data_IF_870886914738
#
_entry.id   IF_870886914738
#
_cell.length_a   1.000
_cell.length_b   1.000
_cell.length_c   1.000
_cell.angle_alpha   90.00
_cell.angle_beta   90.00
_cell.angle_gamma   90.00
#
_symmetry.space_group_name_H-M   'P 1'
#
loop_
_entity.id
_entity.type
_entity.pdbx_description
1 polymer ?
#
# COMPACT_ATOMS: atom_id res chain seq x y z
N UNK A 1 1.87 -21.71 4.36
CA UNK A 1 2.80 -21.38 3.83
C UNK A 1 3.47 -22.64 2.86
N UNK A 2 3.04 -22.09 1.48
CA UNK A 2 3.08 -23.06 0.46
C UNK A 2 4.71 -23.36 -0.38
N UNK A 3 5.60 -22.80 0.27
CA UNK A 3 7.30 -23.16 -0.22
C UNK A 3 7.45 -23.88 0.88
N UNK A 4 7.30 -24.45 2.34
CA UNK A 4 7.59 -25.11 3.18
C UNK A 4 7.16 -26.91 2.82
N UNK A 5 5.35 -27.01 2.05
CA UNK A 5 4.97 -27.88 1.59
C UNK A 5 5.21 -28.57 0.00
N UNK A 6 6.52 -27.61 -0.25
CA UNK A 6 6.64 -27.90 -1.61
C UNK A 6 8.10 -28.60 -1.80
N UNK A 7 9.04 -28.38 -0.32
CA UNK A 7 9.85 -29.24 -0.37
C UNK A 7 11.28 -27.92 -0.47
N UNK A 8 10.80 -26.88 -0.51
CA UNK A 8 11.61 -25.89 -0.61
C UNK A 8 13.28 -26.25 0.05
N UNK A 9 14.43 -25.88 -0.29
CA UNK A 9 15.49 -26.24 0.05
C UNK A 9 16.37 -24.93 0.28
N UNK A 10 15.97 -23.41 -0.31
CA UNK A 10 15.96 -22.11 0.50
C UNK A 10 16.12 -21.61 1.34
N UNK A 11 16.52 -20.82 1.72
CA UNK A 11 16.56 -20.19 3.10
C UNK A 11 15.23 -19.13 2.46
N UNK A 12 14.11 -19.37 3.76
CA UNK A 12 13.04 -18.08 3.59
C UNK A 12 13.44 -16.71 5.05
N UNK A 13 13.02 -15.94 4.60
CA UNK A 13 13.22 -14.81 5.70
C UNK A 13 11.64 -14.38 5.79
N UNK A 14 11.40 -14.06 6.85
CA UNK A 14 10.10 -13.18 7.09
C UNK A 14 10.91 -11.77 7.39
N UNK A 15 10.21 -11.15 6.23
CA UNK A 15 10.87 -9.45 6.37
C UNK A 15 9.55 -8.78 7.47
N UNK A 16 8.54 -9.58 7.58
CA UNK A 16 8.01 -8.57 8.46
C UNK A 16 8.44 -8.76 10.27
N UNK A 17 9.10 -9.46 10.42
CA UNK A 17 9.87 -9.56 11.49
C UNK A 17 9.77 -8.45 12.61
N UNK A 18 9.42 -7.84 13.09
CA UNK A 18 9.33 -6.94 14.19
C UNK A 18 8.11 -5.87 14.37
N UNK A 19 7.44 -6.28 13.12
CA UNK A 19 6.17 -5.14 13.09
C UNK A 19 4.95 -5.65 13.21
N UNK A 20 4.25 -4.20 13.46
CA UNK A 20 3.11 -4.96 14.01
C UNK A 20 1.58 -5.13 12.67
N UNK A 21 1.58 -6.15 12.70
CA UNK A 21 0.31 -6.79 11.58
C UNK A 21 -0.86 -6.56 12.13
N UNK A 22 -1.43 -5.99 11.45
CA UNK A 22 -3.35 -5.91 10.99
C UNK A 22 -3.88 -7.06 10.69
N UNK A 23 -4.83 -7.19 10.80
CA UNK A 23 -6.09 -8.43 10.94
C UNK A 23 -6.85 -8.20 9.80
N UNK A 24 -6.87 -8.70 8.68
CA UNK A 24 -8.22 -8.15 7.56
C UNK A 24 -9.74 -8.27 7.97
N UNK A 25 -9.91 -9.53 8.73
CA UNK A 25 -11.17 -10.32 8.89
C UNK A 25 -10.87 -10.79 10.12
N UNK A 26 -11.96 -11.23 10.81
CA UNK A 26 -12.44 -12.26 12.04
C UNK A 26 -11.76 -13.23 12.24
N UNK A 27 -11.58 -13.66 10.73
CA UNK A 27 -10.51 -15.19 10.76
C UNK A 27 -8.75 -14.83 11.24
N UNK A 28 -8.67 -13.70 12.02
CA UNK A 28 -6.97 -13.27 11.57
C UNK A 28 -6.05 -13.04 10.50
N UNK A 29 -6.68 -13.43 9.44
CA UNK A 29 -6.16 -12.95 8.17
C UNK A 29 -5.27 -11.97 8.08
N UNK A 30 -3.64 -12.28 8.50
CA UNK A 30 -2.66 -11.13 8.11
C UNK A 30 -2.76 -9.87 7.08
N UNK A 31 -2.65 -9.06 7.20
CA UNK A 31 -2.62 -7.90 5.95
C UNK A 31 -1.40 -7.74 5.57
N UNK A 32 -0.99 -8.41 4.38
CA UNK A 32 0.06 -8.45 3.72
C UNK A 32 0.99 -7.19 2.94
N UNK A 33 0.15 -6.04 3.37
CA UNK A 33 0.46 -4.63 2.11
C UNK A 33 1.57 -3.91 3.24
N UNK A 34 2.41 -4.57 3.86
CA UNK A 34 3.19 -3.96 4.79
C UNK A 34 3.99 -2.72 3.95
N UNK A 35 4.37 -3.37 2.63
CA UNK A 35 5.26 -2.46 1.82
C UNK A 35 5.27 -1.01 1.41
N UNK A 36 3.38 -0.56 1.76
CA UNK A 36 2.82 0.34 1.13
C UNK A 36 3.35 1.76 2.68
N UNK A 37 3.71 0.93 3.94
CA UNK A 37 4.08 2.00 4.79
C UNK A 37 5.57 2.34 4.54
N UNK A 38 6.24 3.46 4.18
CA UNK A 38 8.11 3.71 4.17
C UNK A 38 8.41 3.16 5.05
N UNK A 39 7.77 3.19 6.63
CA UNK A 39 8.78 3.08 7.86
C UNK A 39 8.84 1.79 7.60
N UNK A 40 7.35 0.67 7.77
CA UNK A 40 7.70 -0.52 7.52
C UNK A 40 8.39 -1.18 6.33
N UNK A 41 8.74 -0.53 4.90
CA UNK A 41 9.65 -0.78 3.94
C UNK A 41 11.14 -0.47 4.40
N UNK A 42 11.56 0.18 5.07
CA UNK A 42 12.56 0.62 5.62
C UNK A 42 13.10 -0.42 6.91
N UNK A 43 12.26 -1.10 7.85
CA UNK A 43 12.48 -2.23 8.50
C UNK A 43 12.21 -3.38 7.85
N UNK A 44 11.71 -3.91 6.35
CA UNK A 44 11.79 -5.21 5.73
C UNK A 44 13.29 -4.72 4.93
N UNK A 45 13.94 -3.66 4.58
CA UNK A 45 15.60 -3.25 4.43
C UNK A 45 16.05 -4.29 5.34
N UNK A 46 16.26 -3.67 6.38
CA UNK A 46 16.82 -4.00 7.21
C UNK A 46 16.59 -5.30 7.42
N UNK A 47 15.43 -6.14 8.03
CA UNK A 47 15.78 -7.71 8.05
C UNK A 47 16.34 -8.24 6.78
N UNK A 48 16.24 -8.05 5.51
CA UNK A 48 16.82 -9.01 4.23
C UNK A 48 18.18 -8.61 4.55
N UNK A 49 18.84 -6.91 4.62
CA UNK A 49 20.64 -7.42 4.95
C UNK A 49 21.49 -7.99 6.22
N UNK A 50 20.06 -7.98 7.05
CA UNK A 50 20.66 -8.70 8.32
C UNK A 50 20.23 -10.40 8.11
N UNK A 51 19.90 -11.04 7.31
CA UNK A 51 19.52 -12.00 6.64
C UNK A 51 20.64 -12.61 5.98
N UNK A 52 20.97 -11.64 4.84
CA UNK A 52 21.97 -11.80 4.07
C UNK A 52 23.66 -12.13 4.66
N UNK A 53 23.71 -11.00 5.49
CA UNK A 53 24.96 -10.87 6.24
C UNK A 53 24.84 -12.22 7.28
N UNK A 54 24.08 -12.24 7.56
CA UNK A 54 24.48 -13.79 8.31
C UNK A 54 24.68 -14.96 7.30
N UNK A 55 24.30 -15.25 6.38
CA UNK A 55 24.66 -16.51 5.12
C UNK A 55 25.42 -15.93 4.56
N UNK A 56 26.40 -15.01 4.18
CA UNK A 56 27.22 -14.37 3.70
C UNK A 56 28.24 -13.27 4.10
N UNK A 57 29.13 -13.52 5.59
CA UNK A 57 29.59 -12.56 6.50
C UNK A 57 30.60 -11.87 5.54
N UNK A 58 31.05 -12.79 4.73
CA UNK A 58 32.05 -12.11 3.76
C UNK A 58 32.07 -10.57 3.06
N UNK A 59 30.37 -10.74 2.70
CA UNK A 59 29.95 -9.34 2.29
C UNK A 59 28.76 -8.63 3.37
N UNK A 60 29.34 -8.70 4.36
CA UNK A 60 28.08 -8.32 5.20
C UNK A 60 28.06 -6.63 5.53
N UNK A 61 29.51 -6.16 5.12
CA UNK A 61 30.08 -4.43 5.21
C UNK A 61 28.67 -4.02 3.79
N UNK A 62 29.26 -4.61 3.02
CA UNK A 62 28.30 -4.10 1.63
C UNK A 62 26.64 -4.12 1.77
N UNK A 63 26.14 -5.35 2.30
CA UNK A 63 24.92 -5.34 2.77
C UNK A 63 24.28 -4.15 3.18
N UNK A 64 24.94 -4.26 4.88
CA UNK A 64 24.12 -3.12 5.59
C UNK A 64 24.76 -1.78 5.01
N UNK A 65 25.67 -1.29 4.10
CA UNK A 65 25.84 -0.12 3.27
C UNK A 65 24.80 0.26 2.82
N UNK A 66 24.48 -0.89 1.63
CA UNK A 66 23.29 -0.89 0.92
C UNK A 66 21.93 -0.64 1.78
N UNK A 67 21.86 -0.86 2.82
CA UNK A 67 20.46 -1.30 3.06
C UNK A 67 20.43 0.26 4.14
N UNK A 68 21.41 0.83 4.93
CA UNK A 68 21.63 2.06 5.11
C UNK A 68 21.53 3.08 3.89
N UNK A 69 21.75 3.12 2.78
CA UNK A 69 21.80 4.34 1.91
C UNK A 69 20.18 3.78 1.27
N UNK A 70 19.50 2.88 1.16
CA UNK A 70 18.55 2.88 1.02
C UNK A 70 17.37 3.47 2.33
N UNK A 71 17.50 2.79 3.34
CA UNK A 71 16.98 3.43 4.23
C UNK A 71 16.92 5.17 4.22
N UNK A 72 17.56 5.98 4.16
CA UNK A 72 17.92 7.45 3.98
C UNK A 72 16.75 7.68 2.74
N UNK A 73 16.85 7.36 1.85
CA UNK A 73 15.42 7.14 0.40
C UNK A 73 14.06 7.38 1.15
N UNK A 74 13.97 6.07 1.90
CA UNK A 74 12.71 5.80 2.92
C UNK A 74 12.64 7.08 4.02
N UNK A 75 13.13 6.94 4.37
CA UNK A 75 13.22 8.54 5.56
C UNK A 75 12.87 9.77 5.10
N UNK A 76 13.42 9.91 3.90
CA UNK A 76 12.93 11.20 2.66
C UNK A 76 11.64 11.50 2.53
N UNK A 77 10.86 9.98 1.89
CA UNK A 77 9.91 9.76 1.35
C UNK A 77 9.20 9.80 2.13
N UNK A 78 8.93 9.29 3.58
CA UNK A 78 8.29 9.36 4.85
C UNK A 78 8.08 10.66 5.22
N UNK A 79 9.22 11.78 5.28
CA UNK A 79 8.85 13.01 6.07
C UNK A 79 8.31 13.92 4.96
N UNK A 80 8.84 13.58 3.05
CA UNK A 80 8.04 14.53 2.32
C UNK A 80 6.20 14.36 2.50
N UNK A 81 5.79 12.56 2.62
CA UNK A 81 4.74 12.28 2.73
C UNK A 81 4.01 13.06 3.43
N UNK A 82 4.73 13.23 5.05
CA UNK A 82 4.21 13.48 6.24
C UNK A 82 3.81 15.23 6.06
N UNK A 83 5.10 15.91 5.12
CA UNK A 83 4.39 17.58 5.21
C UNK A 83 3.94 17.72 4.02
N UNK A 84 3.47 16.79 2.95
CA UNK A 84 2.97 16.99 2.12
C UNK A 84 1.82 17.11 2.03
N UNK A 85 0.93 16.50 2.61
CA UNK A 85 -0.41 15.57 3.55
C UNK A 85 -1.12 16.51 4.95
N UNK A 86 -0.27 17.00 5.57
CA UNK A 86 -0.14 17.85 6.73
C UNK A 86 -1.31 18.50 6.85
N UNK A 87 -1.63 18.92 5.60
CA UNK A 87 -2.83 20.22 5.78
C UNK A 87 -4.06 19.72 4.87
N UNK A 88 -3.72 18.46 4.30
CA UNK A 88 -4.84 18.12 3.54
C UNK A 88 -6.44 17.69 4.33
N UNK A 89 -7.25 17.01 3.61
CA UNK A 89 -8.19 15.64 4.09
C UNK A 89 -7.81 14.21 4.04
N UNK A 90 -8.38 13.86 5.16
CA UNK A 90 -7.95 12.56 5.62
C UNK A 90 -8.87 11.43 4.94
N UNK A 91 -9.90 11.87 4.08
CA UNK A 91 -10.65 10.64 3.74
C UNK A 91 -10.34 10.53 2.72
N UNK A 92 -10.18 8.85 1.96
CA UNK A 92 -10.28 8.53 0.41
C UNK A 92 -10.81 7.75 0.25
N UNK A 93 -11.48 7.15 -0.84
CA UNK A 93 -11.81 5.77 -1.19
C UNK A 93 -10.57 5.06 -2.16
N UNK A 94 -10.18 3.75 -1.86
CA UNK A 94 -9.35 2.93 -3.23
C UNK A 94 -10.04 1.47 -3.37
N UNK A 95 -9.89 1.08 -4.26
CA UNK A 95 -10.06 0.44 -4.93
C UNK A 95 -10.57 -0.97 -4.11
N UNK A 96 -9.02 -1.63 -3.73
CA UNK A 96 -9.32 -2.71 -2.59
C UNK A 96 -9.03 -1.75 -0.99
N UNK A 97 -8.56 -2.86 -0.69
CA UNK A 97 -8.06 -2.63 1.01
C UNK A 97 -6.22 -3.02 1.04
N UNK A 98 -5.83 -2.22 0.83
CA UNK A 98 -4.44 -2.38 0.74
C UNK A 98 -3.64 -0.96 1.42
N UNK A 99 -3.92 -0.06 1.67
CA UNK A 99 -3.24 1.01 2.24
C UNK A 99 -3.44 0.96 3.73
N UNK A 100 -3.93 0.07 4.57
CA UNK A 100 -4.34 0.52 5.72
C UNK A 100 -2.89 0.60 6.46
N UNK A 101 -2.11 0.08 6.41
CA UNK A 101 -0.73 0.36 7.22
C UNK A 101 0.19 2.05 6.60
N UNK A 102 -0.18 2.48 5.60
CA UNK A 102 -0.18 3.66 5.27
C UNK A 102 -1.22 4.92 5.40
N UNK A 103 -2.39 4.50 5.63
CA UNK A 103 -3.37 5.38 6.31
C UNK A 103 -3.11 5.58 7.61
N UNK A 104 -3.15 4.46 8.48
CA UNK A 104 -2.36 4.69 10.26
C UNK A 104 -1.26 5.53 10.00
N UNK A 105 -0.46 5.21 9.18
CA UNK A 105 1.17 5.89 9.62
C UNK A 105 0.93 7.25 9.56
N UNK A 106 0.06 7.52 8.69
CA UNK A 106 -0.17 9.39 7.96
C UNK A 106 -1.55 10.10 8.28
N UNK A 107 -1.87 9.42 9.37
CA UNK A 107 -3.61 9.90 9.76
C UNK A 107 -4.60 9.70 8.58
N UNK A 108 -4.88 8.87 7.58
CA UNK A 108 -5.40 9.05 6.94
C UNK A 108 -6.70 7.75 7.15
N UNK A 109 -8.00 8.45 6.78
CA UNK A 109 -9.23 7.30 6.47
C UNK A 109 -8.95 6.49 5.40
N UNK A 110 -9.22 5.38 5.20
CA UNK A 110 -9.36 4.39 4.19
C UNK A 110 -10.98 3.82 3.85
N UNK A 111 -11.34 4.03 2.55
CA UNK A 111 -12.34 3.79 2.69
C UNK A 111 -12.37 2.59 1.14
N UNK A 112 -12.58 1.38 1.15
CA UNK A 112 -12.41 0.76 -0.32
C UNK A 112 -14.25 0.41 -1.14
N UNK A 113 -13.66 0.12 -2.60
CA UNK A 113 -14.73 -0.46 -3.10
C UNK A 113 -15.22 -1.92 -2.95
N UNK A 114 -14.15 -2.77 -2.65
CA UNK A 114 -13.82 -4.09 -2.57
C UNK A 114 -13.35 -4.57 -1.20
N UNK A 115 -13.02 -5.08 -0.12
CA UNK A 115 -12.52 -5.59 0.86
C UNK A 115 -11.20 -6.39 0.47
N UNK A 116 -10.58 -6.75 1.39
CA UNK A 116 -9.22 -7.33 1.07
C UNK A 116 -9.47 -8.72 0.59
N UNK A 117 -10.40 -9.08 1.32
CA UNK A 117 -10.94 -11.00 1.97
C UNK A 117 -11.10 -11.34 0.18
N UNK A 118 -11.68 -10.35 -0.82
CA UNK A 118 -12.17 -10.40 -1.97
C UNK A 118 -11.98 -9.69 -3.12
N UNK A 119 -10.72 -9.77 -3.17
CA UNK A 119 -9.81 -8.74 -4.31
C UNK A 119 -10.09 -8.89 -5.42
N UNK A 120 -10.93 -9.96 -5.92
CA UNK A 120 -11.36 -10.79 -7.21
C UNK A 120 -13.11 -10.44 -7.26
N UNK A 121 -13.63 -10.30 -6.05
CA UNK A 121 -15.22 -9.92 -6.19
C UNK A 121 -15.93 -9.58 -6.66
N UNK A 122 -17.12 -9.94 -7.60
CA UNK A 122 -18.13 -8.97 -7.69
C UNK A 122 -18.27 -7.97 -7.68
N UNK A 123 -18.35 -6.48 -7.59
CA UNK A 123 -19.20 -5.38 -6.89
C UNK A 123 -20.78 -5.46 -7.06
N UNK A 124 -21.31 -5.63 -6.24
CA UNK A 124 -22.69 -5.52 -6.48
C UNK A 124 -23.15 -4.13 -6.84
N UNK A 125 -24.45 -4.46 -6.80
CA UNK A 125 -25.24 -3.02 -6.81
C UNK A 125 -25.46 -2.37 -5.33
N UNK A 126 -25.41 -2.97 -4.59
CA UNK A 126 -25.67 -2.64 -3.14
C UNK A 126 -24.32 -1.59 -2.39
N UNK A 127 -22.63 -2.76 -3.04
CA UNK A 127 -21.47 -1.85 -2.76
C UNK A 127 -21.44 -0.79 -3.38
N UNK A 128 -21.97 -0.56 -4.73
CA UNK A 128 -21.57 1.08 -5.06
C UNK A 128 -22.35 1.47 -4.70
N UNK A 129 -23.53 1.57 -4.61
CA UNK A 129 -24.47 2.41 -3.82
C UNK A 129 -24.39 2.86 -2.65
N UNK A 130 -23.60 2.13 -1.47
CA UNK A 130 -23.05 2.29 -0.85
C UNK A 130 -21.92 3.39 -0.73
N UNK A 131 -20.63 2.73 -1.39
CA UNK A 131 -19.82 3.57 -1.66
C UNK A 131 -19.96 4.73 -2.17
N UNK A 132 -21.09 4.95 -3.40
CA UNK A 132 -21.43 6.66 -3.81
C UNK A 132 -22.47 7.36 -2.56
N UNK A 133 -22.68 6.51 -1.73
CA UNK A 133 -23.23 7.30 -0.49
C UNK A 133 -22.26 7.96 0.13
N UNK A 134 -21.08 7.33 0.50
CA UNK A 134 -20.45 7.66 1.76
C UNK A 134 -19.31 8.44 0.59
N UNK A 135 -18.72 8.47 -0.64
CA UNK A 135 -18.40 9.61 -1.28
C UNK A 135 -19.23 11.02 -1.09
N UNK A 136 -20.62 10.88 -1.16
CA UNK A 136 -21.34 12.05 -1.16
C UNK A 136 -21.12 12.55 0.01
N UNK A 137 -20.97 12.27 1.34
CA UNK A 137 -21.15 12.43 2.85
C UNK A 137 -20.04 13.28 2.98
N UNK A 138 -18.65 12.47 2.76
CA UNK A 138 -17.41 12.64 2.57
C UNK A 138 -16.79 14.18 1.69
N UNK A 139 -17.89 14.29 0.73
CA UNK A 139 -17.61 15.30 -0.39
C UNK A 139 -16.13 14.92 -1.16
N UNK A 140 -16.19 13.25 -1.00
CA UNK A 140 -14.75 13.11 -1.93
C UNK A 140 -15.22 12.95 -3.02
N UNK A 141 -14.50 13.66 -4.34
CA UNK A 141 -14.41 13.55 -5.59
C UNK A 141 -13.45 12.80 -6.80
N UNK A 142 -12.45 11.98 -5.73
CA UNK A 142 -11.82 11.19 -6.55
C UNK A 142 -11.66 9.94 -5.78
N UNK A 143 -12.11 9.01 -6.28
CA UNK A 143 -12.34 7.37 -6.53
C UNK A 143 -10.64 6.88 -7.22
N UNK A 144 -10.25 6.11 -6.46
CA UNK A 144 -8.71 5.78 -6.61
C UNK A 144 -9.44 3.61 -7.60
N UNK A 145 -8.07 3.66 -8.95
CA UNK A 145 -8.66 2.66 -9.34
C UNK A 145 -6.91 1.97 -9.08
N UNK A 146 -6.58 0.92 -10.02
CA UNK A 146 -5.21 0.22 -9.98
C UNK A 146 -5.10 -0.09 -10.97
N UNK A 147 -3.67 -0.21 -11.35
CA UNK A 147 -3.17 -0.65 -12.57
C UNK A 147 -3.53 -2.02 -13.45
N UNK A 148 -3.92 -2.54 -12.26
CA UNK A 148 -4.20 -4.27 -12.68
C UNK A 148 -5.72 -4.02 -12.64
N UNK A 149 -6.59 -3.24 -12.21
CA UNK A 149 -7.88 -3.82 -12.19
C UNK A 149 -8.70 -2.86 -13.73
N UNK A 150 -9.77 -3.36 -13.91
CA UNK A 150 -10.70 -3.02 -15.13
C UNK A 150 -11.35 -1.57 -14.42
N UNK A 151 -10.67 -0.59 -14.95
CA UNK A 151 -11.09 1.46 -14.19
C UNK A 151 -12.93 1.42 -14.20
N UNK A 152 -13.47 0.64 -14.78
CA UNK A 152 -14.84 0.72 -15.45
C UNK A 152 -15.79 1.01 -13.97
N UNK A 153 -15.48 0.09 -12.82
CA UNK A 153 -16.54 0.27 -11.32
C UNK A 153 -15.84 1.34 -11.11
N UNK A 154 -14.85 1.68 -10.48
CA UNK A 154 -14.16 3.44 -10.22
C UNK A 154 -15.27 4.66 -11.51
N UNK A 155 -14.97 4.24 -12.70
CA UNK A 155 -15.06 5.23 -13.18
C UNK A 155 -16.90 5.10 -13.11
N UNK A 156 -17.81 4.62 -12.88
CA UNK A 156 -19.33 4.86 -13.06
C UNK A 156 -19.29 5.28 -11.36
N UNK A 157 -18.56 4.95 -10.55
CA UNK A 157 -19.16 5.62 -9.21
C UNK A 157 -17.98 7.45 -8.57
N UNK A 158 -17.49 7.72 -9.77
CA UNK A 158 -16.75 8.75 -9.96
C UNK A 158 -17.81 9.66 -10.94
N UNK A 159 -18.21 9.24 -11.93
CA UNK A 159 -19.41 9.64 -12.49
C UNK A 159 -20.61 10.17 -11.78
N UNK A 160 -21.11 9.59 -10.67
CA UNK A 160 -21.99 9.57 -10.30
C UNK A 160 -21.87 10.62 -9.43
N UNK A 161 -20.91 11.02 -8.60
CA UNK A 161 -20.76 11.53 -7.57
C UNK A 161 -19.95 13.23 -8.71
N UNK A 162 -19.79 12.95 -9.67
CA UNK A 162 -19.29 14.04 -10.72
C UNK A 162 -18.06 14.55 -10.02
N UNK A 163 -17.05 13.86 -10.11
CA UNK A 163 -15.71 13.36 -9.98
C UNK A 163 -15.29 12.82 -11.07
N UNK A 164 -13.78 12.11 -10.22
CA UNK A 164 -13.14 11.73 -11.17
C UNK A 164 -12.18 10.27 -10.67
N UNK A 165 -11.65 9.88 -11.47
CA UNK A 165 -10.59 8.29 -11.33
C UNK A 165 -9.03 8.73 -11.38
N UNK A 166 -8.28 8.49 -10.57
CA UNK A 166 -6.56 9.07 -10.43
C UNK A 166 -6.54 6.99 -9.86
N UNK A 167 -5.22 7.03 -10.29
CA UNK A 167 -4.35 5.67 -10.12
C UNK A 167 -3.75 5.45 -8.41
N UNK A 168 -4.09 4.53 -7.53
CA UNK A 168 -3.02 4.38 -6.82
C UNK A 168 -2.52 2.74 -6.33
N UNK A 169 -0.96 2.79 -6.95
CA UNK A 169 -0.57 1.37 -7.23
C UNK A 169 -0.56 1.05 -5.75
N UNK A 170 -0.85 -0.41 -5.39
CA UNK A 170 -0.84 -1.18 -4.40
C UNK A 170 0.99 -1.66 -4.52
N UNK A 171 1.35 -1.86 -5.82
CA UNK A 171 2.91 -2.21 -5.90
C UNK A 171 3.04 -4.00 -6.02
N UNK A 172 1.71 -4.21 -6.31
CA UNK A 172 1.81 -5.44 -6.49
C UNK A 172 2.36 -6.03 -7.82
N UNK A 173 2.16 -5.62 -9.19
CA UNK A 173 2.61 -5.75 -10.45
C UNK A 173 4.08 -4.96 -10.67
N UNK A 174 4.44 -5.74 -11.48
CA UNK A 174 6.28 -5.50 -12.23
C UNK A 174 5.71 -4.40 -13.18
N UNK A 175 6.00 -3.05 -12.72
CA UNK A 175 5.77 -1.72 -13.89
C UNK A 175 7.00 -1.11 -13.89
N UNK A 176 6.92 -0.40 -14.74
CA UNK A 176 7.87 0.60 -14.97
C UNK A 176 8.29 1.93 -13.50
N UNK A 177 9.63 2.10 -13.40
CA UNK A 177 10.14 2.49 -11.82
C UNK A 177 10.19 1.61 -11.25
N UNK A 178 11.15 2.46 -9.98
CA UNK A 178 11.11 1.81 -8.36
C UNK A 178 10.51 1.75 -7.62
N UNK A 179 10.45 1.33 -6.63
CA UNK A 179 9.35 1.60 -5.18
C UNK A 179 9.32 3.42 -4.81
N UNK A 180 10.59 4.11 -4.71
CA UNK A 180 10.50 5.42 -4.77
C UNK A 180 9.87 5.98 -5.73
N UNK A 181 10.19 5.62 -6.68
CA UNK A 181 9.17 6.32 -7.88
C UNK A 181 7.76 6.33 -8.03
N UNK A 182 7.33 5.14 -7.72
CA UNK A 182 5.84 4.73 -7.67
C UNK A 182 5.12 5.45 -6.44
N UNK A 183 5.64 5.33 -5.29
CA UNK A 183 5.37 5.88 -4.62
C UNK A 183 5.51 7.41 -4.04
N UNK A 184 6.33 7.86 -4.79
CA UNK A 184 5.96 9.17 -5.48
C UNK A 184 4.87 9.77 -6.19
N UNK A 185 4.46 8.97 -7.01
CA UNK A 185 3.39 8.82 -8.04
C UNK A 185 2.40 9.08 -7.09
N UNK A 186 2.03 7.32 -6.45
CA UNK A 186 0.77 7.47 -5.19
C UNK A 186 0.68 8.56 -4.76
N UNK A 187 2.10 9.69 -3.83
CA UNK A 187 1.94 11.00 -3.42
C UNK A 187 1.28 12.08 -3.99
N UNK A 188 1.67 12.17 -5.42
CA UNK A 188 1.13 13.75 -5.99
C UNK A 188 -0.51 13.03 -6.30
N UNK A 189 -1.02 12.12 -6.53
CA UNK A 189 -2.12 11.33 -6.92
C UNK A 189 -3.05 11.63 -5.49
N UNK A 190 -2.50 11.30 -4.65
CA UNK A 190 -3.11 11.41 -2.98
C UNK A 190 -3.06 12.93 -2.89
N UNK A 191 -2.41 13.97 -3.15
CA UNK A 191 -2.00 15.11 -2.93
C UNK A 191 -3.17 15.71 -3.82
N UNK A 192 -3.83 15.52 -4.94
CA UNK A 192 -4.71 15.88 -6.09
C UNK A 192 -5.90 15.40 -5.91
N UNK A 193 -6.02 14.45 -4.93
CA UNK A 193 -7.47 14.08 -3.95
C UNK A 193 -7.94 14.49 -2.90
N UNK A 194 -6.79 14.78 -1.82
CA UNK A 194 -7.15 15.04 -0.77
C UNK A 194 -6.74 16.87 -0.24
N UNK A 195 -5.96 17.50 -1.22
CA UNK A 195 -5.76 18.57 -1.09
C UNK A 195 -6.29 20.25 -2.09
#
# INVERSE_FOLDING_TARGET
DNLAENNYQGIIIDTSDGLLINNLDQENTADPHIWLNPVYAKKQVQNIALAFSNHDPENGEFYHANAAQYSEKLDLLDSKIRTELSNCNNDFIAFHDAFSYFAEEYDLNQYTIIPSSNSHGEVTAKTLENVISKARELNIKVIFSEESVNTKTSQIIADEIGGKVLVLSPLEIVSDGDYILKMNQNLENLKEALC
#
